data_IF_961971163093
#
_entry.id   IF_961971163093
#
_cell.length_a   1.000
_cell.length_b   1.000
_cell.length_c   1.000
_cell.angle_alpha   90.00
_cell.angle_beta   90.00
_cell.angle_gamma   90.00
#
_symmetry.space_group_name_H-M   'P 1'
#
loop_
_entity.id
_entity.type
_entity.pdbx_description
1 polymer ?
#
# COMPACT_ATOMS: atom_id res chain seq x y z
N UNK A 1 -9.30 -2.93 3.61
CA UNK A 1 -7.60 -3.45 3.19
C UNK A 1 -7.45 -4.76 2.91
N UNK A 2 -6.46 -5.27 3.07
CA UNK A 2 -5.96 -6.78 2.94
C UNK A 2 -5.03 -6.54 4.10
N UNK A 3 -4.59 -5.60 4.86
CA UNK A 3 -3.63 -5.46 6.10
C UNK A 3 -4.21 -6.74 7.29
N UNK A 4 -5.58 -6.74 7.40
CA UNK A 4 -5.56 -8.34 8.67
C UNK A 4 -5.36 -9.65 8.54
N UNK A 5 -4.51 -9.70 6.79
CA UNK A 5 -3.84 -10.99 6.60
C UNK A 5 -2.45 -11.10 7.16
N UNK A 6 -2.09 -9.51 7.36
CA UNK A 6 -0.19 -9.48 7.70
C UNK A 6 -0.77 -9.83 9.35
N UNK A 7 0.39 -10.65 9.41
CA UNK A 7 1.25 -10.53 11.30
C UNK A 7 1.36 -9.82 11.61
N UNK A 8 1.42 -9.21 13.25
CA UNK A 8 1.85 -8.15 13.64
C UNK A 8 3.04 -7.57 13.22
N UNK A 9 3.97 -8.31 13.02
CA UNK A 9 5.22 -7.90 12.41
C UNK A 9 5.75 -7.36 11.26
N UNK A 10 4.40 -7.93 10.50
CA UNK A 10 4.57 -7.47 9.16
C UNK A 10 3.36 -6.59 9.08
N UNK A 11 2.72 -5.83 9.81
CA UNK A 11 1.72 -4.76 10.08
C UNK A 11 2.81 -3.50 10.58
N UNK A 12 3.56 -3.85 11.69
CA UNK A 12 4.14 -2.85 12.20
C UNK A 12 5.55 -2.36 10.90
N UNK A 13 5.93 -3.40 9.84
CA UNK A 13 6.74 -3.52 9.23
C UNK A 13 5.93 -2.48 8.08
N UNK A 14 4.82 -2.38 7.85
CA UNK A 14 4.05 -1.70 6.92
C UNK A 14 3.68 -0.33 7.50
N UNK A 15 3.36 -0.60 8.58
CA UNK A 15 3.17 0.98 9.16
C UNK A 15 4.68 2.16 9.27
N UNK A 16 5.65 1.52 9.16
CA UNK A 16 7.11 2.15 8.84
C UNK A 16 7.27 2.51 7.77
N UNK A 17 6.90 1.68 6.48
CA UNK A 17 7.01 2.10 5.58
C UNK A 17 5.80 3.26 4.81
N UNK A 18 4.61 3.37 5.61
CA UNK A 18 3.97 4.31 5.56
C UNK A 18 4.65 5.35 6.09
N UNK A 19 5.00 5.24 7.21
CA UNK A 19 6.18 6.99 8.05
C UNK A 19 7.11 7.01 6.91
N UNK A 20 7.98 6.49 6.26
CA UNK A 20 8.97 6.84 5.19
C UNK A 20 8.47 7.23 3.87
N UNK A 21 7.70 6.61 3.85
CA UNK A 21 6.75 7.15 2.52
C UNK A 21 6.08 8.75 2.63
N UNK A 22 5.21 8.90 3.67
CA UNK A 22 4.46 10.06 3.79
C UNK A 22 5.30 11.03 4.87
N UNK A 23 6.79 11.07 4.81
CA UNK A 23 8.09 11.31 5.62
C UNK A 23 8.68 12.00 4.01
N UNK A 24 8.42 11.35 2.55
CA UNK A 24 9.33 12.11 1.26
C UNK A 24 8.78 13.31 0.81
N UNK A 25 7.44 13.07 0.62
CA UNK A 25 6.50 14.28 1.06
C UNK A 25 6.64 15.49 1.56
N UNK A 26 6.57 16.30 2.37
CA UNK A 26 7.02 17.22 3.11
C UNK A 26 5.10 17.41 3.69
N UNK A 27 4.51 17.15 2.96
CA UNK A 27 3.04 17.30 3.25
C UNK A 27 2.17 16.20 3.49
N UNK A 28 1.77 15.89 4.79
CA UNK A 28 0.68 14.73 4.94
C UNK A 28 -0.47 15.91 4.61
N UNK A 29 -0.97 15.19 3.84
CA UNK A 29 -2.46 15.62 3.43
C UNK A 29 -3.61 15.16 4.59
N UNK A 30 -4.48 16.05 4.72
CA UNK A 30 -5.65 15.13 5.38
C UNK A 30 -6.28 14.15 4.89
N UNK A 31 -6.66 13.63 4.26
CA UNK A 31 -6.72 12.51 3.03
C UNK A 31 -5.74 11.12 4.15
N UNK A 32 -4.79 11.52 3.85
CA UNK A 32 -3.79 10.70 4.38
C UNK A 32 -3.49 10.36 5.91
N UNK A 33 -4.20 10.89 6.71
CA UNK A 33 -4.15 11.31 8.12
C UNK A 33 -5.00 10.36 8.53
N UNK A 34 -6.12 10.35 7.63
CA UNK A 34 -7.14 9.40 7.82
C UNK A 34 -7.03 8.06 7.86
N UNK A 35 -6.71 7.92 6.61
CA UNK A 35 -6.17 6.12 6.10
C UNK A 35 -5.26 5.74 7.01
N UNK A 36 -4.04 6.68 7.37
CA UNK A 36 -2.82 6.34 8.39
C UNK A 36 -4.12 5.79 9.80
N UNK A 37 -4.77 6.41 10.53
CA UNK A 37 -5.47 6.12 11.40
C UNK A 37 -6.59 4.28 11.17
N UNK A 38 -7.50 4.55 9.99
CA UNK A 38 -7.70 3.09 9.47
C UNK A 38 -6.73 2.13 9.26
N UNK A 39 -5.15 1.91 8.29
CA UNK A 39 -4.24 1.42 8.98
C UNK A 39 -3.99 0.66 10.22
N UNK A 40 -4.28 1.66 11.37
CA UNK A 40 -3.73 1.08 12.82
C UNK A 40 -4.77 0.05 13.39
N UNK A 41 -6.13 0.65 13.03
CA UNK A 41 -7.00 -0.31 13.17
C UNK A 41 -7.26 -1.15 12.60
N UNK A 42 -7.04 -1.84 11.57
CA UNK A 42 -7.58 -2.73 10.68
C UNK A 42 -5.69 -3.86 11.10
N UNK A 43 -4.99 -3.24 11.41
CA UNK A 43 -4.13 -4.27 11.44
C UNK A 43 -3.57 -4.44 13.36
N UNK A 44 -4.49 -3.69 13.85
CA UNK A 44 -4.82 -3.52 15.81
C UNK A 44 -3.65 -3.85 16.15
N UNK A 45 -2.82 -2.98 15.60
CA UNK A 45 -1.53 -1.92 16.49
C UNK A 45 -1.84 -0.68 16.97
N UNK A 46 -1.23 -0.12 17.70
CA UNK A 46 -0.87 1.25 18.65
C UNK A 46 0.32 1.78 18.10
N UNK A 47 -0.28 2.99 17.94
CA UNK A 47 1.13 4.03 17.23
C UNK A 47 2.90 4.12 18.13
N UNK A 48 2.25 4.04 19.37
CA UNK A 48 3.25 3.83 20.00
C UNK A 48 4.17 2.68 20.11
N UNK A 49 3.85 1.46 19.12
CA UNK A 49 4.56 0.27 18.67
C UNK A 49 5.19 0.32 17.48
N UNK A 50 4.99 1.53 16.63
CA UNK A 50 5.87 1.76 15.85
C UNK A 50 7.08 2.86 15.41
N UNK A 51 8.34 2.01 15.77
CA UNK A 51 9.34 2.96 15.85
C UNK A 51 9.78 3.03 14.21
N UNK A 52 11.02 4.22 14.75
CA UNK A 52 11.33 4.97 12.93
C UNK A 52 12.36 3.82 12.68
N UNK A 53 12.25 3.56 11.48
CA UNK A 53 13.24 2.79 10.47
C UNK A 53 13.67 2.98 9.48
N UNK A 54 14.91 2.53 8.51
CA UNK A 54 14.85 3.39 7.67
C UNK A 54 14.58 2.14 6.73
N UNK A 55 14.11 2.34 5.17
CA UNK A 55 13.77 1.56 4.28
C UNK A 55 14.61 -0.16 4.05
N UNK A 56 15.78 -0.18 4.36
CA UNK A 56 16.74 -1.43 4.41
C UNK A 56 16.34 -1.87 5.49
N UNK A 57 16.47 -1.80 6.63
CA UNK A 57 16.16 -2.31 7.88
C UNK A 57 14.82 -2.68 7.94
N UNK A 58 14.03 -2.14 7.45
CA UNK A 58 12.09 -2.71 7.24
C UNK A 58 12.54 -3.78 6.04
N UNK A 59 13.18 -3.72 5.00
CA UNK A 59 12.89 -4.30 3.91
C UNK A 59 13.35 -6.07 4.28
N UNK A 60 14.44 -5.66 4.89
CA UNK A 60 15.68 -6.97 5.83
C UNK A 60 14.50 -7.94 6.92
N UNK A 61 13.34 -6.80 7.59
CA UNK A 61 12.46 -7.63 8.11
C UNK A 61 11.18 -8.39 7.75
N UNK A 62 10.70 -7.98 6.33
CA UNK A 62 9.99 -8.50 5.45
C UNK A 62 10.50 -9.66 4.58
N UNK A 63 12.20 -9.78 4.45
CA UNK A 63 12.83 -10.69 3.68
C UNK A 63 12.27 -12.07 3.67
N UNK A 64 11.77 -12.54 4.87
CA UNK A 64 11.35 -13.87 5.27
C UNK A 64 9.53 -14.21 5.12
N UNK A 65 9.03 -12.90 4.78
CA UNK A 65 7.60 -12.81 4.66
C UNK A 65 6.68 -13.60 3.63
N UNK A 66 5.84 -14.08 3.22
CA UNK A 66 5.49 -14.82 2.14
C UNK A 66 5.34 -13.69 1.16
N UNK A 67 5.01 -14.34 -0.16
CA UNK A 67 4.95 -13.44 -1.28
C UNK A 67 3.58 -12.89 -1.56
N UNK A 68 2.93 -13.79 -1.02
CA UNK A 68 1.46 -12.97 -0.37
C UNK A 68 1.43 -11.21 0.20
N UNK A 69 1.86 -11.95 1.45
CA UNK A 69 2.21 -10.79 2.54
C UNK A 69 2.91 -9.44 2.09
N UNK A 70 3.84 -9.83 1.13
CA UNK A 70 4.55 -8.87 0.47
C UNK A 70 4.13 -7.86 -0.71
N UNK A 71 3.35 -8.20 -1.33
CA UNK A 71 2.53 -7.87 -2.42
C UNK A 71 1.31 -7.19 -1.83
N UNK A 72 0.93 -7.37 -0.65
CA UNK A 72 -0.46 -6.80 0.18
C UNK A 72 0.49 -5.48 0.78
N UNK A 73 1.28 -6.08 1.15
CA UNK A 73 2.56 -4.55 1.78
C UNK A 73 2.33 -3.68 0.69
N UNK A 74 3.03 -4.03 -0.16
CA UNK A 74 3.44 -3.50 -1.62
C UNK A 74 1.91 -2.61 -2.42
N UNK A 75 1.19 -3.18 -2.30
CA UNK A 75 -0.30 -2.91 -3.00
C UNK A 75 -1.21 -1.86 -2.06
N UNK A 76 -0.89 -1.86 -0.98
CA UNK A 76 -1.28 -0.40 -0.02
C UNK A 76 -0.68 -0.24 0.20
N UNK A 77 0.35 0.20 0.14
CA UNK A 77 1.73 1.15 -0.10
C UNK A 77 1.32 2.14 -1.50
N UNK A 78 1.10 1.53 -2.61
CA UNK A 78 0.79 2.35 -3.85
C UNK A 78 -0.62 3.17 -4.03
N UNK A 79 -1.44 2.52 -3.09
CA UNK A 79 -2.78 2.96 -2.59
C UNK A 79 -2.90 4.25 -1.90
N UNK A 80 -2.02 4.22 -1.39
CA UNK A 80 -1.96 5.32 -0.28
C UNK A 80 -0.91 6.49 -1.36
N UNK A 81 0.14 5.89 -1.94
CA UNK A 81 0.89 7.03 -2.98
C UNK A 81 -0.13 7.63 -3.85
N UNK A 82 -1.28 6.79 -4.50
CA UNK A 82 -2.20 7.39 -5.18
C UNK A 82 -3.10 8.29 -5.04
N UNK A 83 -3.62 8.22 -3.92
CA UNK A 83 -4.86 8.80 -3.52
C UNK A 83 -5.09 10.52 -3.73
N UNK A 84 -4.10 10.86 -3.59
CA UNK A 84 -3.68 12.39 -4.40
C UNK A 84 -4.28 12.34 -5.78
N UNK A 85 -3.94 11.36 -6.35
CA UNK A 85 -3.93 10.86 -7.80
C UNK A 85 -2.09 11.79 -8.42
N UNK A 86 -1.44 12.36 -7.32
CA UNK A 86 -0.11 13.00 -8.28
C UNK A 86 0.94 11.54 -7.57
N UNK A 87 1.41 11.27 -8.72
CA UNK A 87 2.44 9.99 -8.27
C UNK A 87 4.02 10.70 -8.25
N UNK A 88 4.48 11.39 -7.18
CA UNK A 88 5.87 12.52 -7.32
C UNK A 88 7.36 11.51 -7.47
N UNK A 89 8.19 12.06 -8.34
CA UNK A 89 9.27 10.72 -8.46
C UNK A 89 10.00 10.47 -7.58
N UNK A 90 9.29 11.12 -6.30
CA UNK A 90 10.56 10.77 -4.54
C UNK A 90 9.97 9.15 -4.68
N UNK A 91 8.35 9.61 -4.39
CA UNK A 91 7.24 7.95 -4.02
C UNK A 91 8.03 7.24 -5.32
N UNK A 92 7.75 7.76 -6.77
CA UNK A 92 8.31 6.51 -7.51
C UNK A 92 9.81 5.71 -7.45
N UNK A 93 10.44 6.59 -7.15
CA UNK A 93 12.02 6.10 -6.51
C UNK A 93 11.99 4.93 -4.90
N UNK A 94 11.33 5.51 -3.97
CA UNK A 94 10.93 4.74 -3.45
C UNK A 94 10.22 2.83 -3.38
N UNK A 95 9.21 3.75 -4.19
CA UNK A 95 8.45 2.36 -4.42
C UNK A 95 9.16 1.04 -5.62
N UNK A 96 9.53 2.06 -6.37
CA UNK A 96 11.00 1.69 -7.12
C UNK A 96 11.58 0.36 -6.36
N UNK A 97 12.43 0.94 -5.28
CA UNK A 97 13.66 0.38 -4.74
C UNK A 97 13.02 -0.78 -3.89
N UNK A 98 11.52 -0.59 -3.15
CA UNK A 98 11.07 -1.52 -2.43
C UNK A 98 10.41 -2.38 -2.87
N UNK A 99 9.69 -2.35 -4.17
CA UNK A 99 9.80 -3.55 -4.91
C UNK A 99 10.64 -4.77 -5.35
N UNK A 100 11.87 -3.82 -5.49
CA UNK A 100 13.28 -5.02 -6.28
C UNK A 100 13.63 -5.53 -4.58
N UNK A 101 13.50 -4.70 -3.58
CA UNK A 101 13.72 -5.55 -1.87
C UNK A 101 13.40 -6.78 -1.78
N UNK A 102 11.65 -6.28 -1.71
CA UNK A 102 10.58 -7.28 -1.53
C UNK A 102 10.35 -8.85 -2.69
N UNK A 103 11.09 -8.32 -4.50
CA UNK A 103 11.54 -9.34 -5.02
C UNK A 103 10.29 -9.53 -6.03
N UNK A 104 9.37 -8.55 -5.77
CA UNK A 104 8.50 -7.92 -7.19
C UNK A 104 8.62 -8.17 -8.36
N UNK A 105 8.23 -8.30 -9.27
CA UNK A 105 8.59 -8.05 -10.33
C UNK A 105 7.69 -6.84 -11.26
N UNK A 106 8.34 -6.52 -12.18
CA UNK A 106 8.06 -4.76 -12.86
C UNK A 106 6.94 -5.15 -13.22
N UNK A 107 6.71 -6.03 -13.76
CA UNK A 107 5.39 -6.56 -14.57
C UNK A 107 4.00 -6.45 -13.29
N UNK A 108 4.62 -7.11 -12.55
CA UNK A 108 3.34 -7.04 -11.16
C UNK A 108 3.43 -5.23 -10.66
N UNK A 109 4.31 -5.20 -10.20
CA UNK A 109 4.55 -3.57 -9.79
C UNK A 109 3.40 -2.63 -10.88
N UNK A 110 3.50 -2.86 -12.57
CA UNK A 110 2.91 -1.66 -12.95
C UNK A 110 1.66 -2.37 -12.97
N UNK A 111 0.50 -3.99 -12.82
CA UNK A 111 -0.28 -4.17 -12.72
C UNK A 111 -0.95 -3.71 -11.27
N UNK A 112 -0.51 -3.72 -10.25
CA UNK A 112 -0.67 -3.10 -8.74
C UNK A 112 -1.14 -1.48 -9.57
N UNK A 113 0.33 -0.81 -9.98
CA UNK A 113 -0.25 0.57 -10.51
C UNK A 113 -1.54 0.64 -11.77
N UNK A 114 -1.42 0.33 -12.28
CA UNK A 114 -2.68 0.02 -13.17
C UNK A 114 -3.94 0.02 -12.51
N UNK A 115 -3.98 -1.05 -11.24
CA UNK A 115 -5.30 -1.42 -10.90
C UNK A 115 -5.81 -0.09 -9.93
N UNK A 116 -5.19 0.86 -9.35
CA UNK A 116 -5.53 1.77 -8.95
C UNK A 116 -5.87 3.33 -9.91
N UNK A 117 -4.59 3.55 -11.27
CA UNK A 117 -5.31 4.23 -12.04
C UNK A 117 -6.61 3.95 -12.87
N UNK A 118 -6.54 2.78 -13.11
CA UNK A 118 -8.05 2.53 -13.47
C UNK A 118 -8.94 2.71 -12.66
N UNK A 119 -9.10 2.37 -11.26
CA UNK A 119 -9.89 2.70 -10.20
C UNK A 119 -10.76 3.64 -10.27
N UNK A 120 -9.53 5.21 -10.18
CA UNK A 120 -9.43 5.86 -10.48
C UNK A 120 -10.45 6.83 -11.78
N UNK A 121 -10.38 6.23 -12.66
CA UNK A 121 -10.82 6.74 -14.10
C UNK A 121 -12.17 6.10 -14.19
N UNK A 122 -12.46 4.92 -13.80
CA UNK A 122 -14.09 4.34 -13.66
C UNK A 122 -14.75 4.72 -12.65
N UNK A 123 -14.17 5.40 -11.29
CA UNK A 123 -15.03 5.78 -10.31
C UNK A 123 -15.36 7.37 -10.72
N UNK A 124 -14.81 8.15 -11.66
CA UNK A 124 -15.29 9.58 -12.30
C UNK A 124 -16.11 9.18 -12.96
N UNK A 125 -16.97 8.35 -13.60
CA UNK A 125 -17.87 8.20 -14.72
C UNK A 125 -19.10 7.11 -14.48
N UNK A 126 -19.38 5.85 -13.67
CA UNK A 126 -20.13 5.09 -13.66
C UNK A 126 -21.32 5.16 -13.25
N UNK A 127 -22.85 4.99 -13.31
CA UNK A 127 -23.55 5.18 -12.98
C UNK A 127 -24.25 3.74 -12.44
N UNK A 128 -23.46 2.73 -12.27
CA UNK A 128 -23.80 1.39 -11.62
C UNK A 128 -24.08 1.48 -9.94
N UNK A 129 -25.15 0.51 -9.24
CA UNK A 129 -24.62 0.43 -7.94
C UNK A 129 -23.33 0.27 -7.42
N UNK A 130 -23.36 0.72 -5.97
CA UNK A 130 -22.20 0.38 -5.49
C UNK A 130 -21.05 -0.74 -4.84
N UNK A 131 -22.10 -1.42 -4.33
CA UNK A 131 -21.94 -2.72 -3.85
C UNK A 131 -21.61 -3.61 -4.68
N UNK A 132 -22.32 -3.45 -5.98
CA UNK A 132 -21.76 -4.41 -7.37
C UNK A 132 -20.59 -3.94 -7.37
N UNK A 133 -19.89 -2.48 -7.40
CA UNK A 133 -18.40 -2.49 -8.30
C UNK A 133 -17.94 -2.76 -6.99
N UNK A 134 -17.61 -2.99 -5.82
CA UNK A 134 -16.94 -2.95 -4.45
C UNK A 134 -16.56 -4.37 -4.62
N UNK A 135 -17.16 -5.38 -4.67
CA UNK A 135 -16.97 -6.70 -4.97
C UNK A 135 -16.25 -7.14 -6.14
N UNK A 136 -16.54 -6.50 -7.15
CA UNK A 136 -15.74 -7.13 -8.62
C UNK A 136 -14.34 -6.39 -8.16
N UNK A 137 -14.15 -5.19 -7.56
CA UNK A 137 -12.74 -4.28 -7.51
C UNK A 137 -11.95 -5.15 -6.38
N UNK A 138 -12.82 -5.90 -5.23
CA UNK A 138 -11.90 -6.87 -4.46
C UNK A 138 -11.91 -8.60 -4.98
N UNK A 139 -12.37 -8.90 -5.89
CA UNK A 139 -11.93 -10.15 -6.88
C UNK A 139 -11.05 -9.57 -7.61
N UNK A 140 -10.58 -8.38 -8.01
CA UNK A 140 -9.47 -7.95 -9.09
C UNK A 140 -8.46 -8.30 -8.07
N UNK A 141 -8.35 -7.37 -7.18
CA UNK A 141 -7.61 -7.34 -6.34
C UNK A 141 -6.76 -8.24 -5.57
N UNK A 142 -7.71 -9.30 -5.62
CA UNK A 142 -7.47 -10.45 -5.20
C UNK A 142 -6.46 -11.06 -5.91
N UNK A 143 -7.01 -11.53 -7.38
CA UNK A 143 -6.31 -11.94 -8.12
C UNK A 143 -4.54 -11.23 -8.06
N UNK A 144 -4.25 -10.44 -8.04
CA UNK A 144 -3.09 -9.77 -8.40
C UNK A 144 -2.26 -9.87 -7.04
N UNK A 145 -2.93 -10.42 -5.95
CA UNK A 145 -2.46 -11.15 -4.59
C UNK A 145 -1.56 -11.91 -5.16
N UNK A 146 -2.07 -12.91 -5.44
CA UNK A 146 -1.82 -14.70 -5.52
C UNK A 146 -0.24 -14.55 -5.91
#
# INVERSE_FOLDING_TARGET
MFLNELKKNEGIAFMQLVRILANSDNVFAKEEKNLYNDYLKELSINESEISESDLNSVCENLKGSSNRCKNIIYFELIGLALIDGEYNEEEVELLEKLGEALGITRSKRIAFANYFYNFVDVYGFSVVDAESKIALLKEQAEKLLV
#
